data_IF_507113428598
#
_entry.id   IF_507113428598
#
_cell.length_a   1.000
_cell.length_b   1.000
_cell.length_c   1.000
_cell.angle_alpha   90.00
_cell.angle_beta   90.00
_cell.angle_gamma   90.00
#
_symmetry.space_group_name_H-M   'P 1'
#
loop_
_entity.id
_entity.type
_entity.pdbx_description
1 polymer ?
#
# COMPACT_ATOMS: atom_id res chain seq x y z
N UNK A 1 -13.28 -49.33 -47.06
CA UNK A 1 -15.06 -49.24 -47.66
C UNK A 1 -15.97 -50.11 -47.33
N UNK A 2 -16.89 -49.18 -46.52
CA UNK A 2 -18.32 -50.20 -46.26
C UNK A 2 -17.87 -50.70 -44.73
N UNK A 3 -19.35 -50.98 -43.88
CA UNK A 3 -20.43 -50.04 -43.19
C UNK A 3 -21.04 -50.51 -41.93
N UNK A 4 -21.69 -49.55 -41.19
CA UNK A 4 -21.77 -49.93 -39.85
C UNK A 4 -23.26 -50.88 -39.80
N UNK A 5 -23.66 -51.68 -38.91
CA UNK A 5 -24.88 -51.09 -38.14
C UNK A 5 -25.00 -51.00 -36.46
N UNK A 6 -25.38 -49.29 -36.11
CA UNK A 6 -25.89 -49.45 -34.64
C UNK A 6 -27.45 -50.05 -34.53
N UNK A 7 -27.87 -50.42 -33.61
CA UNK A 7 -29.50 -50.13 -33.33
C UNK A 7 -29.34 -49.27 -31.93
N UNK A 8 -30.22 -48.94 -31.58
CA UNK A 8 -31.68 -47.69 -31.79
C UNK A 8 -32.50 -48.47 -30.67
N UNK A 9 -32.67 -47.38 -29.82
CA UNK A 9 -33.66 -46.89 -28.99
C UNK A 9 -34.56 -47.68 -28.25
N UNK A 10 -34.66 -46.95 -27.00
CA UNK A 10 -35.79 -47.22 -26.54
C UNK A 10 -36.52 -46.16 -25.37
N UNK A 11 -37.17 -45.69 -26.41
CA UNK A 11 -38.21 -44.08 -25.50
C UNK A 11 -39.27 -44.41 -24.64
N UNK A 12 -39.55 -44.16 -24.00
CA UNK A 12 -40.17 -43.81 -22.55
C UNK A 12 -40.69 -42.94 -22.43
N UNK A 13 -41.63 -41.97 -22.57
CA UNK A 13 -42.11 -40.69 -21.23
C UNK A 13 -42.69 -40.78 -20.24
N UNK A 14 -43.17 -39.72 -19.42
CA UNK A 14 -44.07 -39.41 -18.56
C UNK A 14 -43.05 -39.67 -17.05
N UNK A 15 -43.24 -38.72 -16.10
CA UNK A 15 -44.38 -37.47 -16.04
C UNK A 15 -44.30 -37.46 -15.03
N UNK A 16 -44.23 -35.86 -14.86
CA UNK A 16 -44.80 -35.03 -13.53
C UNK A 16 -43.74 -35.09 -12.30
N UNK A 17 -43.71 -33.86 -11.60
CA UNK A 17 -43.64 -33.42 -9.92
C UNK A 17 -42.63 -33.97 -8.90
N UNK A 18 -41.95 -33.43 -8.52
CA UNK A 18 -42.14 -33.38 -7.30
C UNK A 18 -41.11 -32.12 -6.44
N UNK A 19 -41.89 -31.08 -6.49
CA UNK A 19 -40.80 -29.55 -5.74
C UNK A 19 -40.41 -29.56 -4.56
N UNK A 20 -39.56 -29.44 -4.07
CA UNK A 20 -39.01 -29.35 -3.20
C UNK A 20 -38.09 -28.45 -2.79
N UNK A 21 -38.54 -27.58 -2.00
CA UNK A 21 -37.61 -26.21 -2.00
C UNK A 21 -36.89 -26.54 -0.55
N UNK A 22 -35.27 -26.52 -1.37
CA UNK A 22 -34.18 -26.21 -0.16
C UNK A 22 -33.93 -24.74 -0.39
N UNK A 23 -34.39 -23.98 1.56
CA UNK A 23 -33.36 -23.22 1.85
C UNK A 23 -32.57 -23.63 2.67
N UNK A 24 -31.29 -23.06 2.09
CA UNK A 24 -30.09 -22.82 2.78
C UNK A 24 -28.56 -22.35 2.20
N UNK A 25 -27.59 -21.82 2.37
CA UNK A 25 -26.49 -21.57 1.95
C UNK A 25 -25.95 -20.90 1.19
N UNK A 26 -26.64 -20.02 0.75
CA UNK A 26 -25.64 -18.90 -0.50
C UNK A 26 -24.44 -18.38 0.14
N UNK A 27 -23.40 -19.58 -0.11
CA UNK A 27 -21.67 -19.16 0.00
C UNK A 27 -21.44 -17.86 -1.18
N UNK A 28 -22.16 -16.64 -0.83
CA UNK A 28 -21.83 -15.32 -1.40
C UNK A 28 -20.83 -14.54 -0.75
N UNK A 29 -19.93 -14.38 -1.30
CA UNK A 29 -18.87 -13.42 -0.74
C UNK A 29 -17.89 -14.38 -0.90
N UNK A 30 -16.74 -13.90 -2.41
CA UNK A 30 -15.62 -14.40 -2.03
C UNK A 30 -14.37 -13.24 -1.22
N UNK A 31 -13.87 -13.84 -0.41
CA UNK A 31 -12.94 -13.16 0.10
C UNK A 31 -11.45 -12.65 -0.26
N UNK A 32 -11.72 -11.15 -0.60
CA UNK A 32 -10.71 -10.38 -0.72
C UNK A 32 -10.94 -9.25 -0.18
N UNK A 33 -10.78 -9.43 1.32
CA UNK A 33 -10.63 -7.94 2.15
C UNK A 33 -9.15 -7.44 1.63
N UNK A 34 -9.25 -6.72 0.32
CA UNK A 34 -8.17 -5.70 0.74
C UNK A 34 -8.41 -4.76 1.39
N UNK A 35 -8.08 -5.14 2.55
CA UNK A 35 -8.63 -3.81 3.72
C UNK A 35 -7.74 -2.51 3.03
N UNK A 36 -8.88 -1.53 2.35
CA UNK A 36 -8.81 -0.15 2.05
C UNK A 36 -7.95 0.70 3.04
N UNK A 37 -6.99 0.59 3.30
CA UNK A 37 -5.77 1.27 3.96
C UNK A 37 -6.67 2.67 3.53
N UNK A 38 -7.11 3.83 4.19
CA UNK A 38 -7.65 5.06 4.15
C UNK A 38 -6.72 6.09 4.04
N UNK A 39 -5.85 5.45 2.73
CA UNK A 39 -4.70 6.47 1.75
C UNK A 39 -6.07 7.27 1.26
N UNK A 40 -5.48 8.54 1.70
CA UNK A 40 -5.90 10.04 1.14
C UNK A 40 -6.08 10.01 -0.86
N UNK A 41 -6.40 9.07 -1.14
CA UNK A 41 -6.28 8.82 -2.67
C UNK A 41 -4.95 9.24 -3.58
N UNK A 42 -4.04 9.08 -2.50
CA UNK A 42 -2.57 9.66 -2.85
C UNK A 42 -1.37 9.11 -2.71
N UNK A 43 -2.06 7.08 -2.25
CA UNK A 43 -0.63 6.16 -2.36
C UNK A 43 -0.29 6.39 -0.25
N UNK A 44 0.57 5.38 -0.15
CA UNK A 44 1.42 5.22 0.96
C UNK A 44 1.87 6.51 1.53
N UNK A 45 2.45 7.59 0.06
CA UNK A 45 2.81 8.92 0.58
C UNK A 45 2.52 9.35 1.66
N UNK A 46 3.27 9.73 2.80
CA UNK A 46 2.66 10.62 3.86
C UNK A 46 3.91 12.18 3.54
N UNK A 47 3.46 13.29 3.45
CA UNK A 47 4.42 14.30 3.10
C UNK A 47 4.21 15.74 3.75
N UNK A 48 4.74 16.49 4.13
CA UNK A 48 4.71 17.92 4.39
C UNK A 48 4.00 18.62 3.99
N UNK A 49 2.84 19.11 4.23
CA UNK A 49 1.85 19.82 3.39
C UNK A 49 2.03 21.26 3.00
N UNK A 50 3.27 21.69 3.38
CA UNK A 50 4.19 22.91 2.25
C UNK A 50 5.67 22.93 2.92
N UNK A 51 6.17 23.65 2.00
CA UNK A 51 7.59 24.06 2.36
C UNK A 51 7.80 24.92 3.56
N UNK A 52 8.70 24.95 4.36
CA UNK A 52 9.44 25.27 5.59
C UNK A 52 10.65 25.58 5.48
N UNK A 53 11.02 27.09 5.49
CA UNK A 53 12.01 27.85 5.65
C UNK A 53 12.53 27.75 7.14
N UNK A 54 12.79 26.91 7.66
CA UNK A 54 12.97 26.57 8.98
C UNK A 54 14.34 26.22 9.34
N UNK A 55 15.11 26.44 10.23
CA UNK A 55 16.49 25.33 10.90
C UNK A 55 15.52 23.91 11.20
N UNK A 56 16.00 23.20 10.41
CA UNK A 56 15.38 21.72 10.44
C UNK A 56 16.33 21.06 11.14
N UNK A 57 15.56 19.55 11.06
CA UNK A 57 16.21 18.96 12.25
C UNK A 57 17.59 18.12 11.95
N UNK A 58 18.30 18.03 12.49
CA UNK A 58 20.01 17.24 12.14
C UNK A 58 19.91 16.26 12.15
N UNK A 59 19.55 15.31 12.25
CA UNK A 59 19.79 13.53 12.07
C UNK A 59 19.80 13.47 10.65
N UNK A 60 20.82 12.49 10.56
CA UNK A 60 21.28 11.47 9.20
C UNK A 60 19.67 10.90 8.81
N UNK A 61 18.64 11.26 8.13
CA UNK A 61 17.91 9.73 7.54
C UNK A 61 18.70 9.09 6.40
N UNK A 62 19.39 7.79 6.40
CA UNK A 62 19.83 6.65 5.68
C UNK A 62 18.88 5.75 5.80
N UNK A 63 18.44 4.89 4.55
CA UNK A 63 18.30 3.81 4.40
C UNK A 63 17.47 3.08 3.23
N UNK A 64 17.29 2.00 2.74
CA UNK A 64 16.99 1.32 1.76
C UNK A 64 15.13 1.37 1.91
N UNK A 65 14.16 2.02 0.61
CA UNK A 65 12.63 2.33 0.56
C UNK A 65 12.17 0.80 0.83
N UNK A 66 11.21 1.02 1.59
CA UNK A 66 10.69 -0.48 1.66
C UNK A 66 9.31 -0.21 1.89
N UNK A 67 8.34 -1.40 1.42
CA UNK A 67 7.58 -1.42 1.69
C UNK A 67 6.54 -2.44 2.57
N UNK A 68 6.07 -2.45 4.18
CA UNK A 68 5.15 -3.27 4.74
C UNK A 68 3.87 -2.69 5.90
N UNK A 69 2.89 -4.03 5.27
CA UNK A 69 1.44 -3.20 5.58
C UNK A 69 0.79 -2.08 5.22
N UNK A 70 1.16 -1.97 4.02
CA UNK A 70 0.72 -0.24 2.74
C UNK A 70 1.38 0.75 3.62
N UNK A 71 2.47 0.68 4.68
CA UNK A 71 3.17 1.68 5.05
C UNK A 71 4.94 1.92 4.14
N UNK A 72 5.52 2.80 3.00
CA UNK A 72 6.63 3.26 2.97
C UNK A 72 7.61 3.37 4.69
N UNK A 73 8.38 2.65 4.19
CA UNK A 73 9.21 3.23 5.18
C UNK A 73 11.26 2.85 4.94
N UNK A 74 11.85 3.91 5.12
CA UNK A 74 13.13 4.04 4.94
C UNK A 74 13.78 3.65 6.59
N UNK A 75 14.58 2.69 6.23
CA UNK A 75 15.49 2.01 7.03
C UNK A 75 14.65 1.61 8.07
N UNK A 76 13.35 0.85 8.01
CA UNK A 76 12.46 0.05 8.90
C UNK A 76 11.89 1.00 9.51
N UNK A 77 11.69 2.55 9.18
CA UNK A 77 11.13 3.50 9.99
C UNK A 77 10.08 3.88 9.16
N UNK A 78 8.65 3.78 9.84
CA UNK A 78 7.76 4.77 8.81
C UNK A 78 8.84 6.24 8.44
N UNK A 79 8.05 6.65 7.19
CA UNK A 79 8.45 8.09 6.86
C UNK A 79 7.54 9.19 6.33
N UNK A 80 7.71 10.04 6.80
CA UNK A 80 7.17 11.77 6.60
C UNK A 80 8.27 12.11 5.23
N UNK A 81 7.64 12.51 4.16
CA UNK A 81 8.49 12.75 3.14
C UNK A 81 8.45 14.68 2.72
N UNK A 82 9.54 15.03 2.40
CA UNK A 82 9.79 16.31 2.40
C UNK A 82 8.31 16.79 1.34
N UNK A 83 7.98 18.35 1.27
CA UNK A 83 7.07 18.41 0.56
C UNK A 83 7.15 18.36 -1.11
N UNK A 84 6.34 18.07 -1.92
CA UNK A 84 5.45 18.09 -2.93
C UNK A 84 5.84 16.70 -3.35
N UNK A 85 6.63 15.55 -2.76
CA UNK A 85 7.03 14.07 -2.46
C UNK A 85 5.36 13.45 -2.79
N UNK A 86 5.22 12.69 -4.00
CA UNK A 86 3.85 11.82 -4.34
C UNK A 86 3.85 10.28 -4.64
N UNK A 87 3.20 9.68 -4.71
CA UNK A 87 3.21 8.32 -4.58
C UNK A 87 2.99 8.08 -6.82
N UNK A 88 3.76 6.93 -7.69
CA UNK A 88 3.43 6.56 -8.36
C UNK A 88 3.23 5.11 -7.98
N UNK A 89 1.31 5.13 -8.78
CA UNK A 89 1.26 3.96 -8.08
C UNK A 89 1.08 2.95 -9.67
N UNK A 90 1.69 3.53 -10.43
CA UNK A 90 1.98 2.56 -11.68
C UNK A 90 3.21 1.88 -11.71
N UNK A 91 4.30 2.73 -11.72
CA UNK A 91 5.55 2.67 -10.87
C UNK A 91 6.22 1.49 -9.95
N UNK A 92 4.86 1.88 -8.76
CA UNK A 92 5.28 1.23 -7.18
C UNK A 92 6.37 1.82 -7.07
N UNK A 93 6.41 3.71 -7.14
CA UNK A 93 7.46 4.23 -6.39
C UNK A 93 7.08 5.74 -5.65
N UNK A 94 8.03 6.35 -4.99
CA UNK A 94 8.04 7.46 -4.77
C UNK A 94 8.50 8.30 -5.68
N UNK A 95 7.69 9.51 -5.74
CA UNK A 95 8.71 10.77 -6.67
C UNK A 95 8.85 11.82 -5.99
N UNK A 96 9.88 12.25 -5.80
CA UNK A 96 9.97 13.49 -5.10
C UNK A 96 9.71 14.67 -6.00
N UNK A 97 9.88 15.64 -5.18
CA UNK A 97 9.53 17.56 -6.09
C UNK A 97 10.39 17.43 -7.19
N UNK A 98 11.70 17.30 -7.07
CA UNK A 98 12.59 17.67 -8.29
C UNK A 98 12.41 16.21 -9.22
N UNK A 99 11.51 15.54 -9.28
CA UNK A 99 11.25 14.46 -10.59
C UNK A 99 12.06 13.14 -10.21
N UNK A 100 12.85 13.38 -9.31
CA UNK A 100 13.78 12.39 -8.70
C UNK A 100 12.33 11.22 -8.54
N UNK A 101 12.61 9.90 -9.27
CA UNK A 101 12.22 8.82 -8.46
C UNK A 101 12.77 7.69 -8.23
N UNK A 102 12.22 7.00 -6.56
CA UNK A 102 12.60 6.27 -5.58
C UNK A 102 12.25 5.11 -5.49
N UNK A 103 12.70 3.72 -6.28
CA UNK A 103 12.11 2.58 -6.41
C UNK A 103 12.24 1.97 -4.86
N UNK A 104 11.54 0.98 -4.76
CA UNK A 104 11.68 0.09 -3.86
C UNK A 104 13.17 -0.49 -3.81
N UNK A 105 13.31 -0.83 -2.66
CA UNK A 105 15.20 -1.38 -2.69
C UNK A 105 16.40 -0.36 -2.59
N UNK A 106 15.57 0.84 -3.31
CA UNK A 106 16.66 2.23 -3.92
C UNK A 106 17.33 2.43 -2.10
N UNK A 107 18.42 3.27 -2.00
CA UNK A 107 18.84 3.67 -0.70
C UNK A 107 18.52 5.54 -0.95
N UNK A 108 17.65 5.85 0.30
CA UNK A 108 17.59 7.20 0.55
C UNK A 108 18.17 8.08 1.56
N UNK A 109 18.82 9.25 1.00
CA UNK A 109 19.65 9.40 2.22
C UNK A 109 19.55 11.65 2.53
N UNK A 110 19.13 12.42 3.56
CA UNK A 110 18.77 13.54 3.72
C UNK A 110 18.99 14.09 5.41
N UNK A 111 18.28 15.30 5.07
CA UNK A 111 18.37 15.92 6.91
C UNK A 111 16.85 15.54 7.23
N UNK A 112 16.95 15.40 8.49
CA UNK A 112 15.57 15.19 9.23
C UNK A 112 15.69 14.93 11.01
N UNK A 113 14.94 14.11 11.19
CA UNK A 113 15.01 13.48 12.77
C UNK A 113 13.45 12.41 12.97
N UNK A 114 14.04 11.72 14.52
CA UNK A 114 13.05 10.91 14.69
C UNK A 114 12.10 10.64 15.33
N UNK A 115 11.39 11.57 15.57
CA UNK A 115 10.23 11.87 16.30
C UNK A 115 9.46 10.83 16.70
N UNK A 116 9.21 10.71 18.25
CA UNK A 116 8.10 9.30 18.50
C UNK A 116 6.86 9.80 18.08
N UNK A 117 6.18 8.68 17.51
CA UNK A 117 4.95 9.02 16.56
C UNK A 117 3.27 9.16 17.35
N UNK A 118 3.56 9.39 18.77
CA UNK A 118 2.69 9.78 19.79
C UNK A 118 2.71 11.59 19.93
N UNK A 119 4.32 11.72 19.56
CA UNK A 119 4.36 13.63 19.82
C UNK A 119 3.91 14.59 18.48
N UNK A 120 3.85 13.38 16.91
CA UNK A 120 3.39 14.20 16.28
C UNK A 120 2.01 14.61 15.81
N UNK A 121 2.01 15.56 15.05
CA UNK A 121 0.60 16.46 14.62
C UNK A 121 -0.65 14.85 14.01
N UNK A 122 -1.74 15.33 14.53
CA UNK A 122 -2.65 14.12 13.47
C UNK A 122 -2.85 14.13 12.28
N UNK A 123 -2.42 14.93 11.68
CA UNK A 123 -2.31 14.92 10.10
C UNK A 123 -1.06 13.89 9.66
N UNK A 124 0.13 13.82 10.60
CA UNK A 124 1.29 12.56 10.65
C UNK A 124 1.02 11.77 11.38
N UNK A 125 0.51 11.89 12.54
CA UNK A 125 0.09 10.20 13.30
C UNK A 125 -1.27 9.37 12.70
N UNK A 126 -1.93 9.96 12.28
CA UNK A 126 -2.98 8.89 12.00
C UNK A 126 -2.83 8.02 10.80
N UNK A 127 -2.61 8.67 9.63
CA UNK A 127 -2.04 8.17 8.62
C UNK A 127 -0.96 6.77 8.71
N UNK A 128 -0.04 6.92 9.78
CA UNK A 128 1.06 5.94 10.25
C UNK A 128 0.97 5.31 11.24
N UNK A 129 -0.86 5.75 12.17
CA UNK A 129 -0.75 4.94 13.15
C UNK A 129 -0.92 3.04 12.95
N UNK A 130 -1.13 2.34 12.12
CA UNK A 130 -0.90 0.84 11.98
C UNK A 130 0.23 0.65 11.23
N UNK A 131 1.20 1.71 11.23
CA UNK A 131 2.67 1.30 10.50
C UNK A 131 3.40 0.30 11.71
N UNK A 132 3.68 -0.99 10.95
CA UNK A 132 5.35 -1.07 11.97
C UNK A 132 6.17 -0.11 12.31
N UNK A 133 6.32 -0.07 13.89
CA UNK A 133 7.40 0.81 14.37
C UNK A 133 8.30 0.05 15.04
N UNK A 134 9.45 0.64 15.57
CA UNK A 134 9.95 0.08 16.73
C UNK A 134 10.08 0.17 17.79
N UNK A 135 10.55 -0.47 18.81
CA UNK A 135 10.02 -0.13 19.78
C UNK A 135 10.01 1.12 20.76
N UNK A 136 10.85 2.28 20.11
CA UNK A 136 10.15 3.32 20.76
C UNK A 136 9.23 4.55 19.68
N UNK A 137 8.54 3.58 19.17
CA UNK A 137 7.63 4.33 17.97
C UNK A 137 8.27 5.40 17.14
N UNK A 138 9.30 5.29 17.00
CA UNK A 138 9.70 6.57 16.09
C UNK A 138 9.69 6.54 14.65
N UNK A 139 9.79 8.00 14.41
CA UNK A 139 9.37 7.89 12.97
C UNK A 139 10.45 8.93 11.86
N UNK A 140 10.84 8.41 10.78
CA UNK A 140 12.01 8.79 9.76
C UNK A 140 11.19 10.69 9.15
N UNK A 141 11.34 11.20 9.67
CA UNK A 141 10.98 12.93 9.09
C UNK A 141 11.79 13.41 8.68
N UNK A 142 11.79 13.44 7.49
CA UNK A 142 12.68 14.48 6.58
C UNK A 142 12.13 15.45 6.76
N UNK A 143 13.11 16.42 6.54
CA UNK A 143 13.05 18.04 6.72
C UNK A 143 12.08 18.62 5.53
N UNK A 144 11.03 19.21 5.60
CA UNK A 144 10.10 19.86 4.64
C UNK A 144 10.54 20.46 3.53
N UNK A 145 11.64 21.23 3.03
CA UNK A 145 12.36 21.74 1.68
C UNK A 145 13.78 20.70 1.76
N UNK A 146 13.78 19.44 2.09
CA UNK A 146 15.18 19.26 1.67
C UNK A 146 15.31 18.37 0.52
N UNK A 147 16.88 18.00 -0.12
CA UNK A 147 16.87 17.53 -0.98
C UNK A 147 17.14 15.87 -1.12
N UNK A 148 16.28 15.23 -1.02
CA UNK A 148 17.20 13.86 -0.98
C UNK A 148 17.47 13.54 -1.99
N UNK A 149 19.38 12.61 -1.49
CA UNK A 149 19.66 11.99 -2.29
C UNK A 149 19.29 10.71 -2.53
N UNK A 150 19.46 10.10 -3.63
CA UNK A 150 19.08 8.20 -4.11
C UNK A 150 20.08 7.53 -4.85
N UNK A 151 20.47 6.74 -3.99
CA UNK A 151 21.64 5.30 -4.05
C UNK A 151 20.52 4.64 -5.21
N UNK A 152 21.18 3.58 -5.89
CA UNK A 152 20.86 2.55 -6.55
C UNK A 152 21.45 1.17 -6.07
#
# INVERSE_FOLDING_TARGET
MLKRPMPVMQLRMAAASLLVLALGAACGGDESAVVASTSNGNGPVVAHPAEEDGSGASAQIEGPLSMSSGCLLVGGYPVVWPYGTTWDADAQAVRLSDGQVVALGDRVSGGGGYPHLPDLGTEFAEPLTDCPTNEYEEVAMFNAGDQITVTK
#
